data_IF_575797688450
#
_entry.id   IF_575797688450
#
_cell.length_a   1.000
_cell.length_b   1.000
_cell.length_c   1.000
_cell.angle_alpha   90.00
_cell.angle_beta   90.00
_cell.angle_gamma   90.00
#
_symmetry.space_group_name_H-M   'P 1'
#
loop_
_entity.id
_entity.type
_entity.pdbx_description
1 polymer ?
#
# COMPACT_ATOMS: atom_id res chain seq x y z
N UNK A 1 -28.73 19.00 -18.23
CA UNK A 1 -27.37 19.27 -18.26
C UNK A 1 -26.88 18.07 -17.04
N UNK A 2 -26.70 16.83 -18.25
CA UNK A 2 -26.93 15.52 -17.73
C UNK A 2 -25.33 15.31 -16.80
N UNK A 3 -25.52 14.92 -15.41
CA UNK A 3 -24.18 14.50 -14.50
C UNK A 3 -24.17 13.03 -15.08
N UNK A 4 -22.91 12.73 -16.17
CA UNK A 4 -22.15 11.52 -16.30
C UNK A 4 -21.56 10.39 -14.81
N UNK A 5 -22.45 9.61 -14.49
CA UNK A 5 -21.73 8.93 -13.44
C UNK A 5 -20.97 8.01 -14.00
N UNK A 6 -19.95 8.24 -13.30
CA UNK A 6 -18.38 7.30 -13.66
C UNK A 6 -18.54 6.19 -12.13
N UNK A 7 -18.21 5.03 -12.90
CA UNK A 7 -18.57 4.25 -12.39
C UNK A 7 -17.33 3.86 -10.96
N UNK A 8 -16.84 4.29 -10.76
CA UNK A 8 -15.71 4.61 -9.47
C UNK A 8 -15.91 5.49 -8.62
N UNK A 9 -17.35 5.45 -7.33
CA UNK A 9 -17.57 6.61 -6.63
C UNK A 9 -16.42 6.87 -5.52
N UNK A 10 -15.07 6.78 -6.05
CA UNK A 10 -14.65 7.31 -4.76
C UNK A 10 -13.70 8.73 -4.93
N UNK A 11 -14.79 9.72 -4.85
CA UNK A 11 -14.21 11.01 -4.79
C UNK A 11 -13.62 11.20 -3.13
N UNK A 12 -12.70 11.28 -2.88
CA UNK A 12 -11.85 12.15 -2.21
C UNK A 12 -12.76 13.56 -1.66
N UNK A 13 -13.57 14.20 -0.94
CA UNK A 13 -14.00 14.88 -0.48
C UNK A 13 -12.77 15.69 -0.18
N UNK A 14 -13.37 17.36 -0.48
CA UNK A 14 -12.20 18.55 0.16
C UNK A 14 -13.21 18.54 1.69
N UNK A 15 -11.44 18.24 2.41
CA UNK A 15 -12.04 18.73 3.37
C UNK A 15 -11.96 20.31 3.50
N UNK A 16 -13.07 20.77 3.65
CA UNK A 16 -13.10 22.51 4.28
C UNK A 16 -14.28 22.77 4.52
N UNK A 17 -14.88 21.86 5.83
CA UNK A 17 -15.23 22.47 7.03
C UNK A 17 -14.90 21.75 8.44
N UNK A 18 -15.02 23.03 9.57
CA UNK A 18 -14.49 22.86 10.93
C UNK A 18 -15.42 21.75 10.97
N UNK A 19 -16.48 20.82 10.80
CA UNK A 19 -16.97 19.59 11.49
C UNK A 19 -16.05 18.51 11.26
N UNK A 20 -15.80 18.88 9.75
CA UNK A 20 -14.64 17.50 8.96
C UNK A 20 -13.39 17.63 10.15
N UNK A 21 -12.98 18.61 10.26
CA UNK A 21 -11.82 18.84 11.17
C UNK A 21 -11.80 18.40 12.76
N UNK A 22 -12.59 18.50 13.39
CA UNK A 22 -13.18 17.87 15.10
C UNK A 22 -13.66 16.64 14.48
N UNK A 23 -13.98 16.09 13.26
CA UNK A 23 -14.28 14.70 13.18
C UNK A 23 -13.22 14.06 12.85
N UNK A 24 -12.33 14.54 12.02
CA UNK A 24 -10.76 14.12 11.76
C UNK A 24 -10.14 13.67 13.21
N UNK A 25 -10.05 14.80 13.99
CA UNK A 25 -9.76 14.65 15.55
C UNK A 25 -10.02 13.43 16.43
N UNK A 26 -11.22 12.90 16.37
CA UNK A 26 -12.01 12.36 17.09
C UNK A 26 -11.52 10.46 16.29
N UNK A 27 -10.96 10.83 15.65
CA UNK A 27 -10.91 8.73 14.38
C UNK A 27 -9.18 9.06 14.54
N UNK A 28 -8.57 9.80 14.81
CA UNK A 28 -7.28 9.62 14.59
C UNK A 28 -6.93 8.83 15.80
N UNK A 29 -7.37 8.87 16.60
CA UNK A 29 -7.07 8.01 17.74
C UNK A 29 -7.68 6.86 17.89
N UNK A 30 -8.43 6.27 17.12
CA UNK A 30 -9.08 4.97 16.83
C UNK A 30 -8.03 4.29 16.35
N UNK A 31 -7.98 2.59 16.84
CA UNK A 31 -7.67 1.25 16.54
C UNK A 31 -8.77 1.08 14.99
N UNK A 32 -8.47 0.17 14.22
CA UNK A 32 -8.76 0.08 12.75
C UNK A 32 -9.71 -0.50 12.92
N UNK A 33 -10.16 -2.02 14.73
CA UNK A 33 -10.58 -2.54 14.90
C UNK A 33 -12.01 -1.62 15.33
N UNK A 34 -11.70 -0.67 15.96
CA UNK A 34 -12.32 0.38 16.33
C UNK A 34 -13.43 1.28 15.76
N UNK A 35 -12.39 1.41 14.21
CA UNK A 35 -13.07 2.07 13.47
C UNK A 35 -14.13 0.89 12.23
N UNK A 36 -13.88 -0.12 12.61
CA UNK A 36 -14.78 -0.90 11.84
C UNK A 36 -16.09 -1.49 12.66
N UNK A 37 -15.86 -1.64 13.91
CA UNK A 37 -16.73 -1.71 14.87
C UNK A 37 -17.52 -0.48 14.96
N UNK A 38 -17.12 0.58 14.74
CA UNK A 38 -18.09 2.00 14.63
C UNK A 38 -19.11 2.11 13.04
N UNK A 39 -17.93 1.88 11.46
CA UNK A 39 -18.94 1.70 10.94
C UNK A 39 -19.85 0.30 11.00
N UNK A 40 -20.28 -0.55 11.53
CA UNK A 40 -21.27 -1.25 11.90
C UNK A 40 -21.86 -0.82 12.56
N UNK A 41 -21.96 -0.38 13.59
CA UNK A 41 -22.98 0.22 14.54
C UNK A 41 -23.76 1.45 13.88
N UNK A 42 -22.47 2.28 13.38
CA UNK A 42 -23.53 3.61 12.88
C UNK A 42 -24.62 2.62 11.78
N UNK A 43 -25.64 4.15 12.13
CA UNK A 43 -26.91 4.15 11.24
C UNK A 43 -26.97 4.91 10.42
N UNK A 44 -26.20 6.17 10.62
CA UNK A 44 -26.39 7.17 9.67
C UNK A 44 -25.15 6.73 8.61
N UNK A 45 -25.63 6.62 7.57
CA UNK A 45 -25.00 6.25 6.44
C UNK A 45 -23.68 7.30 6.00
N UNK A 46 -24.21 8.48 5.88
CA UNK A 46 -22.76 9.52 5.53
C UNK A 46 -21.63 9.13 6.74
N UNK A 47 -21.96 8.92 7.86
CA UNK A 47 -21.39 8.89 9.44
C UNK A 47 -20.53 7.62 9.21
N UNK A 48 -21.02 7.12 8.70
CA UNK A 48 -20.96 4.96 8.54
C UNK A 48 -19.82 5.34 7.53
N UNK A 49 -20.30 6.03 6.23
CA UNK A 49 -19.07 6.21 5.22
C UNK A 49 -17.53 7.07 6.14
N UNK A 50 -17.75 7.48 6.91
CA UNK A 50 -16.42 8.91 7.16
C UNK A 50 -15.63 7.60 8.24
N UNK A 51 -16.23 6.77 8.66
CA UNK A 51 -15.52 5.88 9.46
C UNK A 51 -14.00 4.78 8.03
N UNK A 52 -15.07 4.33 7.30
CA UNK A 52 -14.77 3.69 6.50
C UNK A 52 -13.80 4.19 5.47
N UNK A 53 -13.48 5.70 5.24
CA UNK A 53 -12.95 6.18 4.52
C UNK A 53 -11.56 6.37 5.40
N UNK A 54 -11.91 6.74 6.47
CA UNK A 54 -10.54 7.06 7.25
C UNK A 54 -9.51 6.00 7.53
N UNK A 55 -10.39 4.67 7.37
CA UNK A 55 -9.85 3.36 7.63
C UNK A 55 -9.07 2.88 6.51
N UNK A 56 -9.24 3.47 5.43
CA UNK A 56 -8.94 2.98 3.89
C UNK A 56 -7.97 4.12 3.63
N UNK A 57 -7.72 5.56 4.13
CA UNK A 57 -7.04 6.52 3.88
C UNK A 57 -5.79 6.04 4.52
N UNK A 58 -5.67 5.49 5.67
CA UNK A 58 -4.64 5.05 6.73
C UNK A 58 -3.40 3.88 5.61
N UNK A 59 -4.80 3.04 5.18
CA UNK A 59 -4.08 1.67 4.27
C UNK A 59 -3.63 2.00 2.67
N UNK A 60 -3.90 2.89 2.30
CA UNK A 60 -3.85 3.11 1.37
C UNK A 60 -2.35 3.50 0.37
N UNK A 61 -1.46 3.97 1.07
CA UNK A 61 -0.08 3.86 0.82
C UNK A 61 0.58 2.68 0.96
N UNK A 62 0.32 1.94 1.97
CA UNK A 62 0.68 0.54 2.46
C UNK A 62 0.48 -0.32 1.28
N UNK A 63 -1.18 -0.50 1.09
CA UNK A 63 -1.48 -1.17 -0.52
C UNK A 63 -1.15 -0.67 -1.36
N UNK A 64 -0.31 0.72 -1.60
CA UNK A 64 0.57 1.30 -2.96
C UNK A 64 1.73 0.51 -2.82
N UNK A 65 2.74 0.76 -2.04
CA UNK A 65 3.90 -0.02 -1.64
C UNK A 65 3.52 -1.77 -1.65
N UNK A 66 2.70 -2.26 -1.44
CA UNK A 66 2.68 -3.78 -1.78
C UNK A 66 2.08 -3.85 -2.88
N UNK A 67 1.41 -3.42 -3.57
CA UNK A 67 1.46 -3.54 -5.38
C UNK A 67 2.59 -2.99 -5.98
N UNK A 68 3.45 -2.41 -5.48
CA UNK A 68 5.06 -1.73 -6.24
C UNK A 68 6.12 -2.91 -6.12
N UNK A 69 5.76 -3.36 -4.79
CA UNK A 69 6.66 -4.54 -4.30
C UNK A 69 6.21 -5.74 -4.75
N UNK A 70 5.35 -6.17 -5.57
CA UNK A 70 4.97 -7.63 -6.52
C UNK A 70 4.89 -6.67 -8.32
N UNK A 71 4.64 -5.77 -8.78
CA UNK A 71 4.37 -5.50 -9.84
C UNK A 71 5.70 -4.88 -10.49
N UNK A 72 6.68 -3.87 -9.33
CA UNK A 72 7.63 -3.35 -10.20
C UNK A 72 7.54 -2.32 -10.91
N UNK A 73 6.45 -1.85 -11.12
CA UNK A 73 6.02 -0.75 -12.18
C UNK A 73 4.70 -0.13 -11.23
N UNK A 74 5.26 1.32 -11.51
CA UNK A 74 4.47 2.56 -10.29
C UNK A 74 2.68 2.74 -11.20
N UNK A 75 2.73 2.78 -12.28
CA UNK A 75 1.30 3.09 -12.59
C UNK A 75 0.75 1.94 -12.41
N UNK A 76 0.75 0.70 -12.29
CA UNK A 76 -0.05 -0.62 -12.18
C UNK A 76 0.25 -0.64 -11.12
N UNK A 77 1.10 0.00 -10.26
CA UNK A 77 0.84 -0.50 -8.85
C UNK A 77 0.00 0.98 -8.00
N UNK A 78 -0.22 1.74 -8.70
CA UNK A 78 -1.34 2.85 -8.46
C UNK A 78 -2.78 2.34 -9.09
N UNK A 79 -3.03 1.84 -10.25
CA UNK A 79 -3.87 1.21 -10.86
C UNK A 79 -4.57 0.26 -9.78
N UNK A 80 -4.09 -0.79 -9.70
CA UNK A 80 -4.33 -2.24 -8.71
C UNK A 80 -4.47 -1.70 -7.52
N UNK A 81 -3.86 -0.93 -6.67
CA UNK A 81 -4.12 -0.11 -5.18
C UNK A 81 -4.94 0.20 -5.34
N UNK A 82 -6.15 0.83 -6.33
CA UNK A 82 -7.04 1.41 -6.23
C UNK A 82 -8.21 0.16 -6.41
N UNK A 83 -8.12 -0.80 -7.24
CA UNK A 83 -9.11 -1.68 -7.57
C UNK A 83 -8.90 -2.41 -6.22
N UNK A 84 -7.57 -2.70 -5.30
CA UNK A 84 -7.61 -3.59 -4.26
C UNK A 84 -8.38 -2.75 -3.46
N UNK A 85 -8.28 -1.80 -3.02
CA UNK A 85 -8.95 -0.79 -2.20
C UNK A 85 -10.72 -0.93 -2.26
N UNK A 86 -11.17 -0.85 -3.34
CA UNK A 86 -12.29 -1.18 -3.88
C UNK A 86 -12.92 -2.19 -3.83
N UNK A 87 -12.03 -3.55 -3.74
CA UNK A 87 -12.60 -5.08 -3.41
C UNK A 87 -12.61 -5.48 -2.34
N UNK A 88 -11.10 -4.58 -1.41
CA UNK A 88 -11.45 -4.57 0.03
C UNK A 88 -12.56 -4.19 0.84
N UNK A 89 -12.97 -2.80 0.07
CA UNK A 89 -14.37 -2.33 0.64
C UNK A 89 -15.57 -3.52 0.48
N UNK A 90 -15.67 -3.95 -0.97
CA UNK A 90 -16.70 -4.85 -0.70
C UNK A 90 -16.53 -5.98 -0.30
N UNK A 91 -16.09 -6.15 0.20
CA UNK A 91 -15.57 -7.72 1.25
C UNK A 91 -15.53 -6.98 2.45
N UNK A 92 -15.64 -6.28 3.03
CA UNK A 92 -15.53 -5.60 4.51
C UNK A 92 -15.95 -6.58 5.18
N UNK A 93 -17.35 -6.96 4.50
CA UNK A 93 -18.60 -8.05 5.25
C UNK A 93 -17.88 -9.01 6.16
N UNK A 94 -16.74 -9.72 5.21
CA UNK A 94 -16.11 -10.97 5.87
C UNK A 94 -15.37 -10.93 6.63
N UNK A 95 -14.65 -9.52 6.80
CA UNK A 95 -13.73 -9.47 7.71
C UNK A 95 -14.36 -9.78 9.17
N UNK A 96 -13.53 -10.46 9.99
CA UNK A 96 -14.55 -11.02 11.18
C UNK A 96 -13.57 -10.82 12.43
N UNK A 97 -12.21 -10.26 12.20
CA UNK A 97 -11.72 -9.64 13.42
C UNK A 97 -10.32 -10.82 13.74
N UNK A 98 -10.22 -12.34 13.21
CA UNK A 98 -9.98 -13.06 13.37
C UNK A 98 -8.07 -12.65 13.42
N UNK A 99 -8.10 -11.25 12.39
CA UNK A 99 -6.44 -11.12 12.25
C UNK A 99 -6.63 -9.75 12.22
N UNK A 100 -5.10 -8.89 12.38
CA UNK A 100 -5.58 -7.71 12.18
C UNK A 100 -5.84 -7.06 10.53
N UNK A 101 -6.67 -6.30 10.94
CA UNK A 101 -6.78 -5.55 9.26
C UNK A 101 -5.94 -5.20 8.16
N UNK A 102 -4.86 -5.08 8.56
CA UNK A 102 -3.59 -4.92 7.36
C UNK A 102 -3.35 -6.14 6.70
N UNK A 103 -3.53 -7.58 7.83
CA UNK A 103 -3.26 -8.84 7.33
C UNK A 103 -4.28 -9.18 6.45
N UNK A 104 -5.87 -9.39 6.91
CA UNK A 104 -6.43 -9.53 5.64
C UNK A 104 -6.45 -8.46 4.37
N UNK A 105 -6.27 -7.37 5.15
CA UNK A 105 -6.18 -6.60 3.27
C UNK A 105 -4.96 -7.29 2.66
N UNK A 106 -3.91 -7.39 3.23
CA UNK A 106 -2.38 -7.92 2.23
C UNK A 106 -3.04 -9.16 1.89
N UNK A 107 -4.14 -10.28 2.25
CA UNK A 107 -4.37 -11.34 1.73
C UNK A 107 -5.04 -10.55 0.54
N UNK A 108 -5.84 -10.05 0.55
CA UNK A 108 -6.83 -9.69 -0.98
C UNK A 108 -5.51 -8.77 -2.07
N UNK A 109 -4.81 -7.78 -1.53
CA UNK A 109 -3.62 -7.45 -2.34
C UNK A 109 -2.75 -8.33 -3.00
N UNK A 110 -2.22 -9.43 -1.86
CA UNK A 110 -1.68 -10.56 -2.72
C UNK A 110 -2.39 -11.18 -3.19
N UNK A 111 -3.36 -11.54 -4.05
CA UNK A 111 -4.06 -12.69 -4.72
C UNK A 111 -4.43 -11.75 -5.83
N UNK A 112 -4.73 -10.16 -5.76
CA UNK A 112 -4.96 -9.23 -6.93
C UNK A 112 -3.45 -8.97 -7.46
N UNK A 113 -2.87 -8.88 -6.91
CA UNK A 113 -1.76 -8.66 -7.93
C UNK A 113 -1.00 -9.58 -8.28
N UNK A 114 -1.10 -11.26 -7.67
CA UNK A 114 -0.57 -12.23 -8.45
C UNK A 114 -1.35 -12.68 -9.72
N UNK A 115 -2.88 -12.39 -9.97
CA UNK A 115 -3.31 -12.42 -10.57
C UNK A 115 -3.06 -11.65 -12.09
N UNK A 116 -3.15 -9.96 -11.26
CA UNK A 116 -2.53 -9.64 -12.62
C UNK A 116 -1.23 -9.95 -12.97
N UNK A 117 0.06 -10.15 -12.34
CA UNK A 117 1.17 -10.57 -12.77
C UNK A 117 0.71 -11.67 -13.85
N UNK A 118 0.17 -12.90 -13.78
CA UNK A 118 -0.04 -13.84 -14.29
C UNK A 118 -0.67 -13.82 -15.77
N UNK A 119 -1.96 -12.55 -15.55
CA UNK A 119 -2.77 -12.18 -16.85
C UNK A 119 -1.47 -11.20 -17.86
N UNK A 120 -0.56 -10.73 -16.88
CA UNK A 120 0.50 -9.69 -17.92
C UNK A 120 1.36 -11.37 -18.84
N UNK A 121 1.89 -11.59 -17.65
CA UNK A 121 2.93 -13.01 -18.16
C UNK A 121 2.38 -13.68 -19.78
N UNK A 122 1.16 -13.41 -19.86
CA UNK A 122 0.33 -14.26 -20.93
C UNK A 122 0.17 -13.08 -21.91
N UNK A 123 0.49 -11.96 -22.17
CA UNK A 123 0.84 -11.07 -23.08
C UNK A 123 2.22 -10.10 -23.41
N UNK A 124 2.76 -10.55 -24.50
CA UNK A 124 4.09 -10.16 -24.75
C UNK A 124 4.39 -8.75 -25.12
N UNK A 125 4.68 -8.20 -24.04
CA UNK A 125 5.60 -7.00 -24.41
C UNK A 125 5.04 -5.69 -24.07
N UNK A 126 5.31 -4.99 -22.82
CA UNK A 126 4.97 -3.61 -22.77
C UNK A 126 6.26 -3.35 -21.26
N UNK A 127 7.21 -2.59 -21.67
CA UNK A 127 8.26 -1.82 -21.02
C UNK A 127 7.62 -0.67 -20.71
N UNK A 128 7.11 0.02 -19.64
CA UNK A 128 7.14 1.12 -19.31
C UNK A 128 7.38 1.97 -18.07
N UNK A 129 8.15 2.31 -17.81
CA UNK A 129 8.86 2.88 -16.42
C UNK A 129 8.45 4.90 -16.63
N UNK A 130 7.61 5.21 -15.69
CA UNK A 130 7.36 6.10 -15.40
C UNK A 130 6.34 7.01 -14.79
N UNK A 131 6.12 7.46 -13.67
CA UNK A 131 5.08 8.53 -12.83
C UNK A 131 3.96 7.48 -11.85
N UNK A 132 4.29 7.48 -10.71
CA UNK A 132 3.33 7.94 -9.74
C UNK A 132 3.86 8.49 -8.38
N UNK A 133 4.48 9.43 -8.24
CA UNK A 133 4.93 10.11 -6.98
C UNK A 133 3.91 11.08 -6.04
N UNK A 134 2.93 11.63 -7.38
CA UNK A 134 2.24 12.51 -6.79
C UNK A 134 1.08 12.68 -5.82
N UNK A 135 0.80 11.21 -5.06
CA UNK A 135 -0.40 10.71 -4.63
C UNK A 135 -0.07 10.28 -3.26
N UNK A 136 1.70 10.89 -2.28
CA UNK A 136 2.08 10.89 -1.15
C UNK A 136 0.57 11.51 -0.27
N UNK A 137 -0.10 11.43 1.03
CA UNK A 137 -1.18 12.45 1.35
C UNK A 137 -0.01 13.11 2.37
N UNK A 138 0.09 14.29 2.06
CA UNK A 138 0.79 15.45 2.54
C UNK A 138 0.40 15.43 4.11
N UNK A 139 1.61 15.10 4.75
CA UNK A 139 1.48 15.09 6.52
C UNK A 139 2.13 16.08 6.75
N UNK A 140 1.41 17.34 7.01
CA UNK A 140 1.24 18.60 8.28
C UNK A 140 2.44 19.20 8.29
N UNK A 141 2.57 20.43 6.68
CA UNK A 141 3.25 21.70 7.26
C UNK A 141 4.52 21.31 7.81
N UNK A 142 5.20 20.79 6.70
CA UNK A 142 6.78 20.34 6.81
C UNK A 142 7.24 21.65 5.93
N UNK A 143 8.32 22.49 5.69
CA UNK A 143 9.18 23.36 5.08
C UNK A 143 9.31 22.72 3.58
N UNK A 144 8.76 23.22 2.68
CA UNK A 144 8.77 22.77 1.27
C UNK A 144 10.26 21.75 0.91
N UNK A 145 11.04 22.63 1.07
CA UNK A 145 12.47 22.27 0.75
C UNK A 145 12.77 20.63 1.80
N UNK A 146 12.25 20.49 2.52
CA UNK A 146 12.74 19.44 3.20
C UNK A 146 11.75 17.97 2.81
N UNK A 147 10.36 18.71 2.14
CA UNK A 147 9.53 17.78 2.01
C UNK A 147 9.93 17.13 0.22
N UNK A 148 10.63 18.38 -0.43
CA UNK A 148 11.24 17.83 -1.62
C UNK A 148 12.44 16.86 -1.47
N UNK A 149 13.11 17.17 -0.68
CA UNK A 149 14.45 16.20 -0.52
C UNK A 149 14.14 14.68 -0.27
N UNK A 150 13.12 14.40 1.01
CA UNK A 150 12.49 13.83 1.10
C UNK A 150 12.01 12.27 0.14
N UNK A 151 10.92 13.21 -0.89
CA UNK A 151 10.48 12.72 -2.30
C UNK A 151 11.46 11.85 -2.71
N UNK A 152 12.48 13.00 -3.03
CA UNK A 152 13.74 12.58 -3.66
C UNK A 152 14.78 11.27 -3.70
N UNK A 153 14.82 11.24 -1.96
CA UNK A 153 15.25 10.43 -1.78
C UNK A 153 14.67 8.68 -1.26
N UNK A 154 13.13 9.19 -1.38
CA UNK A 154 12.09 7.69 -1.57
C UNK A 154 12.18 7.37 -2.91
N UNK A 155 12.40 8.62 -3.53
CA UNK A 155 12.44 7.92 -5.46
C UNK A 155 13.66 7.02 -5.36
N UNK A 156 14.55 7.46 -5.31
CA UNK A 156 16.21 6.79 -5.25
C UNK A 156 15.83 5.79 -4.90
N UNK A 157 15.38 5.65 -3.27
CA UNK A 157 15.02 4.17 -2.15
C UNK A 157 14.41 3.29 -3.29
N UNK A 158 13.38 3.79 -3.67
CA UNK A 158 12.25 2.84 -4.65
C UNK A 158 13.14 2.17 -5.54
N UNK A 159 13.65 3.11 -6.78
CA UNK A 159 14.44 2.60 -7.93
C UNK A 159 15.56 1.46 -7.49
N UNK A 160 16.78 1.77 -6.40
CA UNK A 160 17.16 0.69 -5.74
C UNK A 160 16.79 -0.15 -5.47
N UNK A 161 15.82 -0.58 -4.51
CA UNK A 161 14.65 -1.60 -4.31
C UNK A 161 14.12 -2.26 -5.89
N UNK A 162 13.79 -1.59 -6.48
CA UNK A 162 13.29 -2.02 -7.91
C UNK A 162 14.32 -2.76 -8.64
N UNK A 163 15.44 -1.76 -9.07
CA UNK A 163 16.53 -2.69 -9.37
C UNK A 163 17.18 -3.76 -9.11
N UNK A 164 17.60 -3.63 -7.71
CA UNK A 164 18.34 -4.62 -7.01
C UNK A 164 17.69 -6.15 -6.57
N UNK A 165 16.54 -5.79 -6.37
CA UNK A 165 15.53 -6.97 -5.56
C UNK A 165 14.84 -7.65 -6.38
N UNK A 166 14.41 -9.15 -6.73
CA UNK A 166 14.03 -10.03 -7.05
C UNK A 166 12.34 -9.54 -6.24
N UNK A 167 11.39 -9.95 -6.90
CA UNK A 167 9.98 -9.75 -6.79
C UNK A 167 9.44 -10.22 -5.29
N UNK A 168 9.60 -11.56 -4.81
CA UNK A 168 9.97 -12.16 -3.82
C UNK A 168 10.67 -11.47 -2.72
N UNK A 169 11.68 -11.11 -2.87
CA UNK A 169 12.97 -10.41 -1.56
C UNK A 169 12.19 -8.94 -1.65
N UNK A 170 12.18 -8.22 -2.64
CA UNK A 170 11.01 -6.82 -2.37
C UNK A 170 10.06 -7.17 -1.43
N UNK A 171 9.40 -8.23 -1.93
CA UNK A 171 7.73 -8.46 -1.36
C UNK A 171 8.19 -8.55 -0.13
N UNK A 172 8.93 -9.60 0.64
CA UNK A 172 9.50 -9.85 2.12
C UNK A 172 10.22 -9.05 2.55
N UNK A 173 10.58 -8.26 2.14
CA UNK A 173 11.77 -6.96 2.53
C UNK A 173 10.90 -5.90 3.11
N UNK A 174 9.80 -5.62 2.01
CA UNK A 174 8.62 -4.33 2.31
C UNK A 174 7.81 -4.57 3.86
N UNK A 175 7.54 -5.97 3.56
CA UNK A 175 6.55 -6.55 4.75
C UNK A 175 7.19 -6.57 5.82
N UNK A 176 8.66 -7.03 6.01
CA UNK A 176 9.13 -7.09 7.20
C UNK A 176 9.69 -5.39 7.82
N UNK A 177 10.44 -4.66 6.98
CA UNK A 177 10.85 -3.42 7.18
C UNK A 177 9.93 -2.04 7.30
N UNK A 178 8.67 -2.29 6.13
CA UNK A 178 7.92 -0.61 5.83
C UNK A 178 6.47 -1.87 6.91
N UNK A 179 6.75 -2.73 7.42
CA UNK A 179 4.71 -3.06 7.18
C UNK A 179 5.22 -3.93 9.21
N UNK A 180 6.91 -3.96 9.36
CA UNK A 180 7.10 -4.66 10.71
C UNK A 180 6.31 -5.81 11.17
N UNK A 181 6.02 -6.80 9.73
CA UNK A 181 5.57 -8.16 10.16
C UNK A 181 6.73 -9.17 10.47
N UNK A 182 6.56 -10.13 11.09
CA UNK A 182 7.19 -11.23 11.65
C UNK A 182 7.80 -12.30 10.76
N UNK A 183 8.99 -12.46 10.47
CA UNK A 183 9.64 -13.52 9.30
C UNK A 183 8.51 -14.92 9.37
N UNK A 184 8.31 -14.94 10.27
CA UNK A 184 7.28 -16.15 10.41
C UNK A 184 5.66 -16.00 9.61
N UNK A 185 5.02 -14.95 10.24
CA UNK A 185 3.87 -14.53 9.70
C UNK A 185 3.99 -14.00 8.26
N UNK A 186 5.48 -13.72 7.17
CA UNK A 186 5.25 -13.87 5.94
C UNK A 186 5.71 -14.94 5.46
N UNK A 187 6.31 -15.90 6.08
CA UNK A 187 6.88 -17.12 5.33
C UNK A 187 4.95 -17.63 5.22
N UNK A 188 4.26 -17.66 5.84
CA UNK A 188 3.05 -18.03 6.09
C UNK A 188 2.20 -17.35 5.01
N UNK A 189 2.32 -16.15 5.47
CA UNK A 189 1.26 -15.48 3.90
C UNK A 189 1.84 -15.86 2.82
N UNK A 190 3.53 -15.70 2.60
CA UNK A 190 3.51 -15.89 0.99
C UNK A 190 3.77 -17.51 0.61
N UNK A 191 3.64 -18.39 1.78
CA UNK A 191 3.33 -19.80 1.30
C UNK A 191 4.97 -19.96 1.21
N UNK A 192 6.25 -19.61 1.83
CA UNK A 192 7.65 -19.96 1.51
C UNK A 192 7.91 -21.39 2.15
N UNK A 193 8.28 -22.08 1.24
CA UNK A 193 8.55 -23.47 1.54
C UNK A 193 9.83 -23.87 1.80
N UNK A 194 10.82 -22.79 1.25
CA UNK A 194 12.28 -23.33 1.70
C UNK A 194 12.79 -23.35 3.13
N UNK A 195 13.77 -23.87 4.10
CA UNK A 195 13.79 -24.74 5.24
C UNK A 195 14.10 -23.41 6.01
N UNK A 196 14.94 -22.21 5.30
CA UNK A 196 15.37 -21.08 5.85
C UNK A 196 13.85 -19.84 6.34
N UNK A 197 12.45 -20.37 5.49
CA UNK A 197 11.84 -19.29 4.95
C UNK A 197 11.89 -18.24 4.92
N UNK A 198 10.95 -17.37 4.81
CA UNK A 198 11.36 -15.68 5.28
C UNK A 198 12.72 -15.21 5.45
N UNK A 199 13.99 -15.38 6.16
CA UNK A 199 15.05 -15.25 6.58
C UNK A 199 15.99 -15.01 5.93
N UNK A 200 15.71 -16.20 4.90
CA UNK A 200 17.01 -16.42 4.12
C UNK A 200 17.05 -15.09 2.52
N UNK A 201 15.33 -15.00 2.52
CA UNK A 201 15.13 -13.33 1.58
C UNK A 201 15.59 -11.70 2.11
N UNK A 202 15.19 -11.80 3.11
CA UNK A 202 16.06 -10.76 3.61
C UNK A 202 17.50 -10.56 3.91
N UNK A 203 18.20 -11.83 4.29
CA UNK A 203 19.39 -11.93 4.20
C UNK A 203 20.47 -11.51 2.91
N UNK A 204 19.55 -12.35 1.89
CA UNK A 204 19.97 -11.90 0.28
C UNK A 204 19.78 -10.31 -0.16
N UNK A 205 18.46 -10.28 0.40
CA UNK A 205 17.54 -8.89 0.02
C UNK A 205 19.03 -7.80 0.38
N UNK A 206 19.39 -7.57 1.47
CA UNK A 206 20.13 -6.73 2.31
C UNK A 206 21.48 -6.73 1.91
N UNK A 207 22.17 -8.04 1.53
CA UNK A 207 23.81 -8.03 0.59
C UNK A 207 23.36 -7.17 -0.43
N UNK A 208 22.16 -7.67 -2.06
CA UNK A 208 21.78 -7.28 -2.62
C UNK A 208 22.25 -5.24 -2.52
N UNK A 209 21.04 -4.79 -1.47
CA UNK A 209 20.94 -3.38 -1.44
C UNK A 209 22.21 -3.10 -1.10
N UNK A 210 23.03 -3.51 -0.43
CA UNK A 210 24.77 -2.98 0.17
C UNK A 210 24.61 -2.60 -1.30
N UNK A 211 25.37 -3.72 -1.72
CA UNK A 211 25.86 -3.73 -3.29
C UNK A 211 25.64 -2.61 -4.29
N UNK A 212 24.20 -2.57 -4.40
CA UNK A 212 23.59 -1.28 -5.12
C UNK A 212 24.10 0.38 -4.38
N UNK A 213 23.85 0.23 -3.16
CA UNK A 213 23.82 1.61 -2.42
C UNK A 213 25.38 2.03 -2.55
N UNK A 214 26.27 1.05 -2.45
CA UNK A 214 27.88 0.99 -3.24
C UNK A 214 28.10 1.44 -4.11
N UNK A 215 27.59 1.08 -5.18
CA UNK A 215 27.75 1.76 -6.86
C UNK A 215 27.19 3.04 -6.75
N UNK A 216 25.56 3.08 -6.50
CA UNK A 216 25.43 4.36 -6.71
C UNK A 216 25.86 5.17 -6.39
N UNK A 217 26.59 5.25 -4.88
CA UNK A 217 27.44 5.89 -4.13
C UNK A 217 28.86 6.26 -4.89
N UNK A 218 29.10 5.65 -5.65
CA UNK A 218 30.76 5.59 -6.72
C UNK A 218 29.95 6.52 -7.65
N UNK A 219 28.52 6.44 -8.17
CA UNK A 219 28.54 6.82 -9.21
C UNK A 219 27.84 8.66 -9.42
N UNK A 220 27.86 8.94 -7.92
CA UNK A 220 26.89 10.36 -7.59
C UNK A 220 28.09 11.09 -6.44
#
# INVERSE_FOLDING_TARGET
>A
MVARHSAAGWTMVPVDDKASIIAKMEWEHLSDEKLIARYRAETNKARAEQYINELFRRHHVKVARWCLAFTNDRESAADLAQEICAKAYKSLHSFHGQSKFSTWLFSIARNHCLNAIRTRSSLPGMDSLHAVLDTLPDLAAENPDVMMERKQLAEIACQILCEALEETERVVFTLHFAEELPLDVIGRMLNLTNASGAKAYVVSAKRKLERAIRIWKAKN
#
